data_IF_049874119356
#
_entry.id   IF_049874119356
#
_cell.length_a   1.000
_cell.length_b   1.000
_cell.length_c   1.000
_cell.angle_alpha   90.00
_cell.angle_beta   90.00
_cell.angle_gamma   90.00
#
_symmetry.space_group_name_H-M   'P 1'
#
loop_
_entity.id
_entity.type
_entity.pdbx_description
1 polymer ?
#
# COMPACT_ATOMS: atom_id res chain seq x y z
N UNK A 1 8.86 -9.23 -23.11
CA UNK A 1 9.94 -8.81 -22.54
C UNK A 1 9.57 -7.58 -21.42
N UNK A 2 8.01 -7.26 -21.98
CA UNK A 2 7.11 -6.19 -20.85
C UNK A 2 6.44 -6.20 -19.82
N UNK A 3 7.25 -7.92 -19.22
CA UNK A 3 6.66 -8.18 -17.70
C UNK A 3 6.85 -8.14 -16.50
N UNK A 4 8.60 -7.80 -16.52
CA UNK A 4 8.91 -8.06 -15.12
C UNK A 4 8.71 -6.83 -14.25
N UNK A 5 8.59 -5.69 -15.04
CA UNK A 5 8.25 -4.38 -14.02
C UNK A 5 7.05 -4.20 -13.33
N UNK A 6 5.79 -5.11 -13.56
CA UNK A 6 4.64 -4.85 -13.83
C UNK A 6 4.56 -6.02 -12.65
N UNK A 7 5.16 -7.66 -12.60
CA UNK A 7 5.32 -8.21 -11.89
C UNK A 7 5.77 -8.06 -10.50
N UNK A 8 7.22 -7.30 -10.11
CA UNK A 8 7.09 -6.75 -9.16
C UNK A 8 6.69 -5.19 -8.41
N UNK A 9 5.73 -4.35 -9.33
CA UNK A 9 4.84 -3.77 -8.54
C UNK A 9 3.73 -4.58 -7.93
N UNK A 10 3.34 -5.60 -8.32
CA UNK A 10 2.72 -6.11 -8.22
C UNK A 10 2.53 -7.37 -7.02
N UNK A 11 4.12 -7.52 -7.12
CA UNK A 11 4.32 -8.61 -5.67
C UNK A 11 4.83 -7.63 -4.72
N UNK A 12 5.22 -6.66 -4.56
CA UNK A 12 5.31 -5.16 -3.74
C UNK A 12 3.91 -4.57 -3.65
N UNK A 13 2.71 -4.40 -4.05
CA UNK A 13 1.48 -4.29 -3.44
C UNK A 13 1.14 -5.22 -2.68
N UNK A 14 1.20 -6.62 -3.04
CA UNK A 14 0.77 -7.75 -2.24
C UNK A 14 1.42 -7.68 -0.53
N UNK A 15 2.75 -7.46 -0.85
CA UNK A 15 3.53 -7.20 0.72
C UNK A 15 2.59 -5.98 1.39
N UNK A 16 2.38 -4.68 0.76
CA UNK A 16 1.62 -3.61 1.55
C UNK A 16 0.23 -4.08 1.89
N UNK A 17 -0.39 -4.59 0.99
CA UNK A 17 -1.83 -5.11 1.35
C UNK A 17 -1.82 -5.87 2.56
N UNK A 18 -1.09 -6.96 2.81
CA UNK A 18 -1.27 -8.08 3.46
C UNK A 18 -0.49 -7.12 4.67
N UNK A 19 0.56 -6.16 4.70
CA UNK A 19 0.85 -5.28 6.61
C UNK A 19 -0.65 -4.83 6.40
N UNK A 20 -1.21 -4.45 5.57
CA UNK A 20 -2.37 -2.91 6.20
C UNK A 20 -3.59 -3.65 6.34
N UNK A 21 -3.90 -5.42 6.62
CA UNK A 21 -4.71 -6.17 6.25
C UNK A 21 -4.82 -6.99 7.80
N UNK A 22 -3.24 -6.73 8.56
CA UNK A 22 -2.82 -7.58 9.57
C UNK A 22 -3.77 -6.40 10.80
N UNK A 23 -3.54 -5.39 10.87
CA UNK A 23 -5.05 -5.21 11.90
C UNK A 23 -5.88 -4.36 11.02
N UNK A 24 -6.85 -4.88 10.87
CA UNK A 24 -8.55 -4.59 10.77
C UNK A 24 -8.70 -2.74 11.20
N UNK A 25 -9.01 -2.27 10.50
CA UNK A 25 -9.31 -0.94 10.72
C UNK A 25 -7.87 0.04 11.08
N UNK A 26 -6.64 -0.02 11.25
CA UNK A 26 -5.60 0.63 11.20
C UNK A 26 -5.35 1.66 10.52
N UNK A 27 -5.17 2.77 11.04
CA UNK A 27 -4.15 3.63 10.22
C UNK A 27 -2.88 3.17 9.57
N UNK A 28 -2.33 3.70 9.12
CA UNK A 28 -0.19 3.66 8.99
C UNK A 28 -0.20 4.82 8.20
N UNK A 29 1.01 5.95 8.67
CA UNK A 29 1.71 6.68 7.81
C UNK A 29 2.51 5.97 7.01
N UNK A 30 3.06 7.39 6.04
CA UNK A 30 4.25 6.61 5.23
C UNK A 30 5.36 5.67 5.62
N UNK A 31 5.61 6.32 6.82
CA UNK A 31 7.01 5.55 7.59
C UNK A 31 7.26 4.21 8.17
N UNK A 32 5.71 4.34 8.71
CA UNK A 32 5.52 3.17 9.19
C UNK A 32 5.32 1.81 8.32
N UNK A 33 4.82 2.54 7.49
CA UNK A 33 4.49 1.48 5.85
C UNK A 33 5.85 1.19 5.67
N UNK A 34 6.96 2.07 5.34
CA UNK A 34 7.92 1.75 5.20
C UNK A 34 8.86 0.46 6.11
N UNK A 35 8.90 0.91 7.12
CA UNK A 35 9.26 0.14 8.00
C UNK A 35 8.48 -0.99 8.23
N UNK A 36 7.54 -1.63 8.24
CA UNK A 36 6.56 -2.48 8.28
C UNK A 36 6.93 -3.60 7.51
N UNK A 37 6.84 -2.93 5.88
CA UNK A 37 7.40 -3.68 4.37
C UNK A 37 9.00 -3.44 3.74
N UNK A 38 9.79 -2.92 4.74
CA UNK A 38 10.97 -3.14 4.44
C UNK A 38 11.49 -2.56 2.92
N UNK A 39 10.08 -1.92 2.50
CA UNK A 39 10.68 -1.04 0.69
C UNK A 39 11.10 0.05 0.79
N UNK A 40 12.09 0.17 -0.42
CA UNK A 40 12.46 1.83 -0.61
C UNK A 40 10.77 2.98 -0.73
N UNK A 41 11.07 3.85 -1.16
CA UNK A 41 10.03 4.71 -0.88
C UNK A 41 9.58 4.57 -2.52
N UNK A 42 10.37 4.76 -3.61
CA UNK A 42 10.21 4.31 -4.97
C UNK A 42 9.12 3.29 -5.41
N UNK A 43 9.66 1.89 -4.54
CA UNK A 43 8.90 0.58 -4.55
C UNK A 43 7.42 0.59 -3.83
N UNK A 44 7.55 1.39 -2.66
CA UNK A 44 6.69 1.53 -2.46
C UNK A 44 5.28 2.52 -2.99
N UNK A 45 5.46 3.62 -3.22
CA UNK A 45 4.97 4.95 -4.05
C UNK A 45 4.39 3.79 -5.37
N UNK A 46 5.31 2.95 -5.86
CA UNK A 46 4.45 2.25 -7.28
C UNK A 46 3.64 1.44 -6.25
N UNK A 47 3.78 0.64 -5.31
CA UNK A 47 3.09 -0.04 -4.74
C UNK A 47 1.13 -0.18 -4.29
N UNK A 48 1.81 1.57 -3.89
CA UNK A 48 0.58 2.16 -3.07
C UNK A 48 -0.15 2.52 -4.46
N UNK A 49 0.42 3.08 -5.67
CA UNK A 49 -0.40 3.28 -6.17
C UNK A 49 -1.06 2.18 -7.63
N UNK A 50 -0.09 0.97 -7.14
CA UNK A 50 -1.05 -0.38 -7.79
C UNK A 50 -2.41 -0.47 -6.83
N UNK A 51 -2.33 -0.26 -5.82
CA UNK A 51 -3.70 -0.64 -5.06
C UNK A 51 -4.47 0.11 -5.24
N UNK A 52 -4.26 1.52 -4.82
CA UNK A 52 -5.12 2.50 -5.78
C UNK A 52 -5.84 2.32 -6.89
N UNK A 53 -5.15 2.01 -7.98
CA UNK A 53 -5.83 1.22 -9.03
C UNK A 53 -6.82 0.25 -8.80
N UNK A 54 -6.57 -0.68 -8.03
CA UNK A 54 -7.84 -1.61 -7.57
C UNK A 54 -8.64 -1.32 -6.76
N UNK A 55 -9.03 -0.25 -6.20
CA UNK A 55 -10.11 0.12 -5.24
C UNK A 55 -9.78 -0.65 -3.72
N UNK A 56 -8.29 -1.48 -3.44
CA UNK A 56 -8.07 -1.88 -2.44
C UNK A 56 -7.24 -0.66 -0.91
N UNK A 57 -7.07 0.31 -1.26
CA UNK A 57 -6.56 1.06 -0.02
C UNK A 57 -7.36 2.38 -0.18
N UNK A 58 -7.00 2.79 1.16
CA UNK A 58 -7.90 4.07 1.46
C UNK A 58 -6.70 5.21 1.77
N UNK A 59 -6.78 6.59 1.13
CA UNK A 59 -5.93 7.11 1.31
C UNK A 59 -6.39 8.94 2.41
N UNK A 60 -6.12 8.90 3.07
CA UNK A 60 -6.47 10.08 3.80
C UNK A 60 -5.44 11.24 4.35
N UNK A 61 -5.78 12.49 3.57
CA UNK A 61 -4.80 13.66 3.63
C UNK A 61 -5.54 14.19 5.25
N UNK A 62 -4.10 14.98 5.95
CA UNK A 62 -5.10 15.87 7.05
C UNK A 62 -3.68 16.89 7.26
N UNK A 63 -3.76 18.06 6.07
CA UNK A 63 -2.49 18.69 5.98
C UNK A 63 -1.36 18.32 5.27
N UNK A 64 -0.27 18.01 5.21
CA UNK A 64 0.66 17.73 4.62
C UNK A 64 0.90 16.05 5.16
N UNK A 65 0.37 15.24 5.84
CA UNK A 65 0.35 13.90 6.42
C UNK A 65 -0.73 13.04 5.65
N UNK A 66 -0.17 12.09 4.95
CA UNK A 66 -1.02 10.74 4.39
C UNK A 66 -1.39 9.84 5.32
N UNK A 67 -2.67 9.21 5.37
CA UNK A 67 -2.70 8.08 6.39
C UNK A 67 -3.22 7.16 5.18
N UNK A 68 -2.96 5.47 5.46
CA UNK A 68 -3.58 4.45 4.52
C UNK A 68 -4.17 3.58 5.56
N UNK A 69 -4.75 2.80 4.72
CA UNK A 69 -5.44 1.75 5.41
C UNK A 69 -6.12 0.68 3.88
N UNK A 70 -6.34 -0.49 4.45
CA UNK A 70 -6.92 -1.32 4.10
C UNK A 70 -8.71 -1.06 3.66
N UNK A 71 -9.36 -1.02 2.32
CA UNK A 71 -10.90 -1.10 2.07
C UNK A 71 -10.94 -2.21 2.84
N UNK A 72 -11.70 -2.65 3.51
CA UNK A 72 -12.78 -3.36 3.94
C UNK A 72 -13.77 -3.52 2.81
N UNK A 73 -13.52 -4.96 2.22
CA UNK A 73 -14.68 -5.27 1.54
C UNK A 73 -15.53 -6.00 2.33
N UNK A 74 -16.93 -5.63 2.97
CA UNK A 74 -18.35 -6.00 3.37
C UNK A 74 -18.57 -6.99 2.48
N UNK A 75 -18.50 -8.25 2.28
CA UNK A 75 -18.87 -9.95 2.14
C UNK A 75 -20.45 -9.78 2.65
#
# INVERSE_FOLDING_TARGET
MESKLIGVIGENAGVVWRFLNASSSEKFSFEQLKKGTKLKNDELYAAIGWLARENKIQIEENGSKASYSAIEFFF
#
